data_IF_596558290513
#
_entry.id   IF_596558290513
#
_cell.length_a   1.000
_cell.length_b   1.000
_cell.length_c   1.000
_cell.angle_alpha   90.00
_cell.angle_beta   90.00
_cell.angle_gamma   90.00
#
_symmetry.space_group_name_H-M   'P 1'
#
loop_
_entity.id
_entity.type
_entity.pdbx_description
1 polymer ?
#
# COMPACT_ATOMS: atom_id res chain seq x y z
N UNK A 1 -23.75 5.66 4.11
CA UNK A 1 -22.67 5.45 3.89
C UNK A 1 -22.53 4.76 2.34
N UNK A 2 -22.51 5.31 1.40
CA UNK A 2 -22.85 4.87 0.30
C UNK A 2 -21.50 4.48 -0.63
N UNK A 3 -21.89 3.16 -1.21
CA UNK A 3 -20.34 2.60 -1.82
C UNK A 3 -20.48 3.52 -2.88
N UNK A 4 -19.38 3.51 -3.83
CA UNK A 4 -18.65 3.80 -4.85
C UNK A 4 -19.25 3.32 -5.90
N UNK A 5 -20.22 4.55 -7.26
CA UNK A 5 -21.45 4.16 -8.39
C UNK A 5 -20.03 3.56 -8.79
N UNK A 6 -20.07 2.62 -9.53
CA UNK A 6 -18.67 2.08 -10.51
C UNK A 6 -19.35 2.88 -11.96
N UNK A 7 -21.03 3.02 -12.14
CA UNK A 7 -20.77 3.86 -13.37
C UNK A 7 -20.30 5.75 -13.41
N UNK A 8 -20.19 6.19 -12.12
CA UNK A 8 -19.78 7.30 -12.13
C UNK A 8 -17.59 7.12 -12.79
N UNK A 9 -17.45 5.97 -11.79
CA UNK A 9 -15.47 6.01 -11.97
C UNK A 9 -15.59 5.38 -14.08
N UNK A 10 -16.54 4.64 -14.35
CA UNK A 10 -17.07 4.27 -15.76
C UNK A 10 -16.76 5.86 -16.86
N UNK A 11 -17.09 6.97 -16.20
CA UNK A 11 -17.33 8.13 -16.42
C UNK A 11 -16.15 9.09 -16.11
N UNK A 12 -15.59 8.66 -15.63
CA UNK A 12 -14.37 9.95 -15.52
C UNK A 12 -13.23 10.01 -16.17
N UNK A 13 -13.18 11.58 -16.59
CA UNK A 13 -11.71 11.48 -17.90
C UNK A 13 -10.44 10.68 -16.98
N UNK A 14 -9.69 10.94 -17.80
CA UNK A 14 -7.95 10.13 -17.48
C UNK A 14 -7.35 11.12 -16.35
N UNK A 15 -7.75 12.10 -16.00
CA UNK A 15 -6.84 12.81 -15.06
C UNK A 15 -8.18 13.05 -13.76
N UNK A 16 -8.66 13.14 -14.01
CA UNK A 16 -10.10 11.99 -12.86
C UNK A 16 -9.76 11.08 -12.10
N UNK A 17 -9.81 10.14 -13.04
CA UNK A 17 -8.94 9.00 -12.09
C UNK A 17 -8.33 8.62 -12.01
N UNK A 18 -6.83 9.44 -12.35
CA UNK A 18 -5.42 9.55 -11.44
C UNK A 18 -5.44 10.04 -10.49
N UNK A 19 -6.52 11.11 -10.72
CA UNK A 19 -6.46 11.60 -9.21
C UNK A 19 -7.09 11.31 -8.11
N UNK A 20 -8.05 10.38 -8.56
CA UNK A 20 -8.86 9.50 -7.22
C UNK A 20 -7.94 7.92 -6.94
N UNK A 21 -7.23 7.77 -7.93
CA UNK A 21 -6.94 6.18 -7.64
C UNK A 21 -5.56 6.00 -7.86
N UNK A 22 -4.82 6.85 -7.95
CA UNK A 22 -3.44 7.47 -8.23
C UNK A 22 -2.85 7.28 -7.14
N UNK A 23 -3.21 7.25 -6.08
CA UNK A 23 -2.28 6.58 -4.34
C UNK A 23 -3.25 5.44 -4.19
N UNK A 24 -3.85 4.82 -4.99
CA UNK A 24 -4.30 3.35 -4.01
C UNK A 24 -3.23 2.31 -4.02
N UNK A 25 -1.88 2.49 -4.75
CA UNK A 25 -1.11 1.72 -4.61
C UNK A 25 0.45 2.78 -4.26
N UNK A 26 0.87 2.90 -3.17
CA UNK A 26 1.79 3.87 -2.89
C UNK A 26 2.73 4.59 -3.66
N UNK A 27 2.73 5.77 -4.05
CA UNK A 27 3.66 6.16 -5.13
C UNK A 27 3.40 5.75 -6.26
N UNK A 28 2.40 5.13 -6.70
CA UNK A 28 2.09 3.90 -8.15
C UNK A 28 1.18 4.44 -9.03
N UNK A 29 1.10 5.89 -9.43
CA UNK A 29 0.38 6.71 -9.96
C UNK A 29 -0.07 5.88 -11.51
N UNK A 30 1.06 5.41 -11.74
CA UNK A 30 1.25 4.69 -13.26
C UNK A 30 0.22 3.67 -13.74
N UNK A 31 0.25 2.70 -12.51
CA UNK A 31 -0.91 1.65 -12.36
C UNK A 31 -2.22 2.43 -12.56
N UNK A 32 -2.90 3.25 -12.07
CA UNK A 32 -4.02 3.93 -12.30
C UNK A 32 -4.14 3.91 -13.43
N UNK A 33 -3.37 4.94 -13.91
CA UNK A 33 -2.80 5.15 -15.00
C UNK A 33 -3.32 4.04 -16.58
N UNK A 34 -2.97 2.78 -16.40
CA UNK A 34 -2.45 2.07 -16.91
C UNK A 34 -4.18 1.17 -17.02
N UNK A 35 -4.48 0.94 -15.89
CA UNK A 35 -5.87 0.71 -15.65
C UNK A 35 -7.17 1.39 -16.13
N UNK A 36 -7.01 2.60 -15.99
CA UNK A 36 -7.68 3.68 -16.92
C UNK A 36 -8.20 2.88 -17.98
N UNK A 37 -6.93 2.45 -18.89
CA UNK A 37 -7.35 2.41 -20.61
C UNK A 37 -7.95 0.17 -20.36
N UNK A 38 -8.58 0.12 -19.09
CA UNK A 38 -9.57 -1.30 -19.43
C UNK A 38 -10.78 -0.93 -18.96
N UNK A 39 -11.39 -0.13 -19.02
CA UNK A 39 -12.69 0.18 -18.57
C UNK A 39 -13.97 0.16 -19.82
N UNK A 40 -14.97 -0.18 -19.84
CA UNK A 40 -15.83 0.10 -18.26
C UNK A 40 -15.32 -1.23 -17.35
N UNK A 41 -15.46 -1.02 -16.55
CA UNK A 41 -15.52 -2.20 -14.97
C UNK A 41 -16.79 -2.57 -14.58
N UNK A 42 -17.37 -3.66 -14.69
CA UNK A 42 -18.47 -4.32 -13.81
C UNK A 42 -18.79 -3.77 -12.41
N UNK A 43 -17.94 -3.88 -11.71
CA UNK A 43 -18.19 -3.82 -10.28
C UNK A 43 -16.42 -2.84 -9.29
N UNK A 44 -16.64 -2.42 -8.49
CA UNK A 44 -15.43 -2.31 -7.97
C UNK A 44 -14.66 -3.57 -7.44
N UNK A 45 -14.70 -4.89 -7.18
CA UNK A 45 -14.13 -6.30 -7.18
C UNK A 45 -13.65 -6.52 -8.20
N UNK A 46 -14.11 -5.93 -9.90
CA UNK A 46 -13.65 -6.43 -11.26
C UNK A 46 -12.48 -5.29 -11.20
N UNK A 47 -12.58 -3.77 -10.91
CA UNK A 47 -11.57 -2.62 -10.63
C UNK A 47 -10.52 -2.77 -10.05
N UNK A 48 -10.70 -3.91 -9.01
CA UNK A 48 -9.52 -3.81 -8.16
C UNK A 48 -8.98 -5.08 -8.58
N UNK A 49 -9.33 -5.60 -9.29
CA UNK A 49 -8.70 -7.22 -10.20
C UNK A 49 -8.14 -6.33 -11.16
N UNK A 50 -8.38 -5.88 -11.97
CA UNK A 50 -7.46 -5.07 -13.14
C UNK A 50 -6.01 -4.23 -12.59
N UNK A 51 -6.22 -3.49 -11.00
CA UNK A 51 -5.58 -3.13 -10.81
C UNK A 51 -3.77 -4.30 -10.26
N UNK A 52 -4.29 -5.76 -9.55
CA UNK A 52 -3.71 -6.42 -9.25
C UNK A 52 -3.24 -7.68 -10.54
N UNK A 53 -4.06 -7.50 -11.84
CA UNK A 53 -3.56 -7.94 -12.75
C UNK A 53 -2.21 -7.42 -13.70
N UNK A 54 -2.40 -6.04 -13.40
CA UNK A 54 -1.46 -5.33 -13.70
C UNK A 54 -0.14 -5.24 -13.54
N UNK A 55 -0.37 -5.64 -11.82
CA UNK A 55 1.35 -5.83 -10.75
C UNK A 55 1.40 -7.30 -11.15
N UNK A 56 0.42 -8.36 -11.03
CA UNK A 56 1.04 -9.85 -11.40
C UNK A 56 1.70 -9.72 -12.69
N UNK A 57 1.48 -9.28 -13.97
CA UNK A 57 1.76 -9.54 -15.40
C UNK A 57 3.40 -8.47 -15.36
N UNK A 58 3.92 -7.74 -13.81
CA UNK A 58 5.40 -7.05 -13.94
C UNK A 58 5.80 -7.80 -14.11
N UNK A 59 7.40 -8.03 -14.73
CA UNK A 59 8.25 -8.61 -14.25
C UNK A 59 8.73 -8.46 -12.91
N UNK A 60 9.76 -9.58 -12.30
CA UNK A 60 9.78 -9.43 -10.92
C UNK A 60 10.86 -8.24 -10.37
N UNK A 61 11.20 -7.50 -11.04
CA UNK A 61 12.01 -6.30 -10.64
C UNK A 61 10.72 -4.96 -10.91
N UNK A 62 10.20 -5.09 -11.46
CA UNK A 62 8.73 -3.68 -11.61
C UNK A 62 7.90 -4.38 -10.13
N UNK A 63 7.71 -5.70 -9.86
CA UNK A 63 7.20 -5.51 -8.56
C UNK A 63 7.70 -5.77 -7.66
N UNK A 64 9.27 -5.77 -7.02
CA UNK A 64 10.01 -5.14 -6.16
C UNK A 64 9.71 -3.63 -6.62
N UNK A 65 10.17 -3.06 -7.53
CA UNK A 65 9.92 -1.35 -7.80
C UNK A 65 9.09 -1.00 -6.81
N UNK A 66 7.85 -1.61 -7.20
CA UNK A 66 6.31 -1.06 -6.18
C UNK A 66 6.35 -1.58 -4.57
N UNK A 67 7.44 -2.26 -4.33
CA UNK A 67 7.22 -2.53 -2.57
C UNK A 67 8.57 -1.55 -2.31
N UNK A 68 9.38 -1.00 -3.45
CA UNK A 68 10.61 -0.10 -2.88
C UNK A 68 9.82 1.56 -2.57
N UNK A 69 8.71 1.98 -3.39
CA UNK A 69 7.71 2.60 -3.69
C UNK A 69 7.79 3.16 -1.91
N UNK A 70 7.24 2.14 -1.11
CA UNK A 70 6.61 2.02 0.04
C UNK A 70 7.54 2.48 1.19
N UNK A 71 7.06 3.05 1.91
CA UNK A 71 7.55 4.17 2.83
C UNK A 71 7.69 2.52 4.27
N UNK A 72 9.16 2.99 5.25
CA UNK A 72 9.53 1.87 6.27
C UNK A 72 8.33 1.99 7.09
N UNK A 73 7.96 1.07 7.65
CA UNK A 73 7.12 1.46 9.21
C UNK A 73 7.98 2.18 9.93
N UNK A 74 7.22 3.17 11.04
CA UNK A 74 8.38 3.83 11.74
C UNK A 74 9.79 4.32 11.29
N UNK A 75 9.70 4.24 10.00
CA UNK A 75 11.01 4.99 9.40
C UNK A 75 11.10 6.52 9.10
N UNK A 76 12.11 6.95 8.88
CA UNK A 76 12.53 8.41 8.25
C UNK A 76 11.73 9.16 8.09
N UNK A 77 10.77 8.68 7.55
CA UNK A 77 9.65 9.55 6.66
C UNK A 77 8.34 9.88 7.73
N UNK A 78 8.46 8.68 8.30
CA UNK A 78 7.46 9.46 9.67
C UNK A 78 8.17 10.02 10.48
N UNK A 79 9.18 10.00 10.94
CA UNK A 79 9.69 11.23 11.66
C UNK A 79 10.44 12.68 11.35
N UNK A 80 10.62 12.52 10.20
CA UNK A 80 10.09 13.68 9.21
C UNK A 80 9.06 14.22 8.64
N UNK A 81 7.85 13.90 9.10
CA UNK A 81 6.30 14.08 9.12
C UNK A 81 6.47 14.21 7.33
N UNK A 82 7.01 13.14 6.39
CA UNK A 82 7.10 13.52 5.20
C UNK A 82 6.31 11.85 4.11
N UNK A 83 5.54 11.14 5.17
CA UNK A 83 4.97 9.85 4.79
C UNK A 83 3.48 11.02 3.84
N UNK A 84 3.34 10.15 2.84
CA UNK A 84 1.67 10.59 2.60
C UNK A 84 0.61 10.55 3.32
N UNK A 85 -0.77 11.12 2.98
CA UNK A 85 -1.77 11.22 4.11
C UNK A 85 -1.90 10.09 4.54
N UNK A 86 -1.90 9.21 3.85
CA UNK A 86 -2.66 7.49 3.28
C UNK A 86 -1.62 6.62 4.45
N UNK A 87 -0.37 6.80 4.24
CA UNK A 87 0.64 6.68 4.50
C UNK A 87 0.62 6.71 6.36
N UNK A 88 0.43 8.33 6.43
CA UNK A 88 0.48 8.31 8.13
C UNK A 88 -0.81 7.96 8.99
N UNK A 89 -1.88 7.90 8.14
CA UNK A 89 -2.98 7.39 8.78
C UNK A 89 -2.92 5.86 8.93
N UNK A 90 -2.41 5.21 7.96
CA UNK A 90 -2.05 3.68 8.10
C UNK A 90 -1.46 3.34 9.43
N UNK A 91 0.03 4.29 9.88
CA UNK A 91 0.69 4.09 10.56
C UNK A 91 0.74 4.26 11.96
N UNK A 92 -0.12 5.55 11.87
CA UNK A 92 -0.91 5.71 13.22
C UNK A 92 -1.82 5.11 14.13
N UNK A 93 -2.66 4.14 12.68
CA UNK A 93 -3.88 3.58 13.30
C UNK A 93 -2.96 2.02 13.67
N UNK A 94 -1.88 1.71 13.54
CA UNK A 94 -1.11 0.47 13.80
C UNK A 94 -0.51 1.38 15.13
N UNK A 95 -0.66 2.44 15.88
CA UNK A 95 0.36 2.66 17.04
C UNK A 95 1.93 3.00 16.47
N UNK A 96 2.30 3.16 15.50
CA UNK A 96 3.75 3.18 15.18
C UNK A 96 4.25 4.92 15.52
N UNK A 97 3.28 5.56 15.35
CA UNK A 97 3.73 7.25 15.66
C UNK A 97 3.82 7.08 17.48
N UNK A 98 3.23 6.33 18.31
CA UNK A 98 3.32 6.52 19.64
C UNK A 98 4.54 5.48 20.33
N UNK A 99 5.53 5.06 18.97
CA UNK A 99 6.73 3.52 19.64
C UNK A 99 7.32 4.72 20.76
N UNK A 100 8.30 3.90 21.79
CA UNK A 100 9.14 4.48 22.64
C UNK A 100 10.74 4.19 22.13
N UNK A 101 11.66 4.78 22.38
CA UNK A 101 13.15 5.10 21.77
C UNK A 101 13.71 3.52 21.56
N UNK A 102 13.04 2.61 22.01
CA UNK A 102 13.58 1.17 22.29
C UNK A 102 12.79 0.42 21.23
N UNK A 103 11.27 -0.10 21.50
CA UNK A 103 10.84 0.30 19.91
C UNK A 103 11.33 0.50 18.69
N UNK A 104 11.48 1.82 19.14
CA UNK A 104 11.93 2.68 17.31
C UNK A 104 13.27 1.83 17.06
N UNK A 105 13.80 1.92 17.80
CA UNK A 105 15.46 1.47 17.89
C UNK A 105 15.49 0.02 17.00
N UNK A 106 14.94 -1.01 18.01
CA UNK A 106 14.29 -2.31 17.55
C UNK A 106 13.95 -2.55 15.98
N UNK A 107 12.73 -1.68 15.96
CA UNK A 107 12.27 -1.74 14.38
C UNK A 107 12.80 -1.17 13.11
N UNK A 108 13.94 -0.27 13.71
CA UNK A 108 14.79 0.12 13.09
C UNK A 108 15.99 -0.87 12.48
N UNK A 109 16.19 -1.25 13.14
CA UNK A 109 17.14 -2.91 13.47
C UNK A 109 17.13 -3.98 12.30
N UNK A 110 15.41 -3.90 12.33
CA UNK A 110 14.43 -5.18 12.01
C UNK A 110 14.33 -4.59 10.24
N UNK A 111 14.11 -3.09 10.30
CA UNK A 111 13.83 -3.15 8.69
C UNK A 111 15.79 -2.91 7.87
N UNK A 112 16.52 -2.53 8.51
CA UNK A 112 17.88 -2.85 8.21
C UNK A 112 18.12 -3.63 7.64
N UNK A 113 18.31 -4.89 8.49
CA UNK A 113 18.17 -6.41 8.30
C UNK A 113 17.17 -6.91 7.32
N UNK A 114 15.97 -6.71 7.09
CA UNK A 114 15.06 -7.12 6.14
C UNK A 114 15.31 -6.43 4.35
N UNK A 115 16.10 -4.96 4.86
CA UNK A 115 15.97 -4.35 3.04
C UNK A 115 17.64 -5.12 2.81
N UNK A 116 18.36 -5.16 3.42
CA UNK A 116 19.61 -5.75 3.49
C UNK A 116 19.28 -7.76 2.66
N UNK A 117 18.38 -7.91 3.31
CA UNK A 117 18.21 -9.15 2.82
C UNK A 117 17.26 -9.56 1.57
N UNK A 118 16.04 -8.68 1.02
CA UNK A 118 15.34 -9.03 0.37
C UNK A 118 15.49 -7.43 -0.73
N UNK A 119 16.08 -6.56 -0.38
CA UNK A 119 16.46 -5.56 -1.38
C UNK A 119 14.93 -4.51 -1.30
N UNK A 120 13.65 -4.76 -0.56
CA UNK A 120 12.66 -3.75 -0.53
C UNK A 120 12.33 -3.90 0.77
N UNK A 121 11.64 -2.61 1.07
CA UNK A 121 10.90 -2.43 2.83
C UNK A 121 10.11 -3.39 3.11
N UNK A 122 10.15 -3.32 4.18
CA UNK A 122 8.85 -4.46 5.17
C UNK A 122 7.68 -3.80 4.46
N UNK A 123 7.13 -4.54 4.06
CA UNK A 123 5.03 -4.09 3.89
C UNK A 123 4.22 -4.95 4.27
N UNK A 124 3.65 -4.45 5.27
CA UNK A 124 2.39 -5.28 6.00
C UNK A 124 1.24 -3.89 6.27
N UNK A 125 -0.06 -4.73 6.11
CA UNK A 125 -1.17 -4.11 5.90
C UNK A 125 -1.33 -3.40 7.62
N UNK A 126 -1.09 -2.67 7.69
CA UNK A 126 -0.78 -1.94 9.14
C UNK A 126 -1.95 -1.56 9.56
N UNK A 127 -3.41 -1.42 8.96
CA UNK A 127 -4.44 -0.97 9.51
C UNK A 127 -4.88 -2.32 10.33
N UNK A 128 -4.65 -3.72 9.42
CA UNK A 128 -4.93 -5.11 9.98
C UNK A 128 -4.12 -5.37 11.34
N UNK A 129 -2.84 -5.06 11.61
CA UNK A 129 -1.70 -4.96 12.92
C UNK A 129 -2.26 -3.98 13.59
N UNK A 130 -1.16 -4.75 14.89
CA UNK A 130 -1.36 -3.60 16.07
C UNK A 130 0.76 -3.57 16.41
N UNK A 131 0.66 -2.79 17.27
CA UNK A 131 1.66 -2.22 17.53
C UNK A 131 2.95 -3.67 17.61
N UNK A 132 2.65 -4.36 18.65
CA UNK A 132 3.17 -5.56 18.96
C UNK A 132 3.85 -6.48 17.81
N UNK A 133 2.84 -7.14 16.48
CA UNK A 133 2.61 -7.86 15.72
C UNK A 133 3.51 -7.60 14.79
N UNK A 134 4.10 -5.94 14.31
CA UNK A 134 4.76 -5.35 13.22
C UNK A 134 5.84 -6.15 13.43
N UNK A 135 6.90 -6.36 15.13
CA UNK A 135 8.42 -6.44 14.76
C UNK A 135 7.76 -8.44 14.83
N UNK A 136 7.02 -8.77 15.39
CA UNK A 136 6.61 -9.98 15.02
C UNK A 136 6.76 -10.64 13.90
N UNK A 137 5.80 -9.64 12.57
CA UNK A 137 6.12 -10.54 11.67
C UNK A 137 7.31 -10.27 10.67
N UNK A 138 7.52 -9.28 11.25
CA UNK A 138 9.40 -8.63 10.68
C UNK A 138 9.92 -9.65 10.68
N UNK A 139 10.37 -9.84 12.21
CA UNK A 139 11.56 -11.21 12.21
C UNK A 139 10.75 -12.65 11.82
N UNK A 140 9.59 -12.68 11.59
CA UNK A 140 8.38 -14.18 11.16
C UNK A 140 9.81 -14.09 9.61
N UNK A 141 9.17 -13.30 8.64
CA UNK A 141 9.59 -12.87 7.60
C UNK A 141 10.91 -12.87 6.71
N UNK A 142 11.30 -12.49 8.09
CA UNK A 142 12.90 -12.29 7.89
C UNK A 142 13.69 -13.72 7.84
N UNK A 143 12.67 -15.03 7.99
CA UNK A 143 13.48 -16.52 7.61
C UNK A 143 12.46 -17.18 6.58
N UNK A 144 11.92 -16.12 6.30
CA UNK A 144 11.49 -16.37 4.77
C UNK A 144 12.60 -16.76 3.27
N UNK A 145 12.00 -17.83 2.42
CA UNK A 145 12.90 -17.51 1.28
C UNK A 145 12.21 -16.39 0.59
N UNK A 146 13.65 -15.54 -0.23
CA UNK A 146 13.46 -14.54 -1.06
C UNK A 146 11.85 -14.98 -1.83
N UNK A 147 11.57 -15.45 -2.47
CA UNK A 147 10.84 -16.20 -3.72
C UNK A 147 9.47 -16.11 -2.80
N UNK A 148 9.35 -16.53 -1.74
CA UNK A 148 7.98 -16.73 -1.22
C UNK A 148 7.39 -15.42 -0.23
N UNK A 149 8.78 -14.73 -0.23
CA UNK A 149 8.63 -13.11 0.78
C UNK A 149 7.90 -11.95 -0.48
N UNK A 150 8.91 -12.17 -1.62
CA UNK A 150 7.99 -11.36 -2.42
C UNK A 150 6.52 -11.54 -2.94
N UNK A 151 6.32 -12.81 -2.62
CA UNK A 151 4.39 -12.72 -3.08
C UNK A 151 3.75 -12.27 -2.04
N UNK A 152 4.38 -12.61 -0.48
CA UNK A 152 3.84 -12.60 0.64
C UNK A 152 3.56 -10.90 0.78
N UNK A 153 5.01 -10.00 0.45
CA UNK A 153 5.31 -8.66 0.53
C UNK A 153 4.17 -8.17 -0.55
N UNK A 154 3.89 -8.21 -1.89
CA UNK A 154 2.51 -8.12 -2.75
C UNK A 154 1.75 -8.26 -2.51
N UNK A 155 1.24 -9.70 -1.68
CA UNK A 155 -0.30 -9.79 -0.62
C UNK A 155 -0.50 -8.55 0.21
N UNK A 156 0.00 -8.16 0.85
CA UNK A 156 0.14 -7.04 1.74
C UNK A 156 -0.21 -5.68 1.23
N UNK A 157 0.43 -5.73 -0.24
CA UNK A 157 -0.40 -4.52 -0.92
C UNK A 157 -1.56 -4.67 -1.50
N UNK A 158 -1.89 -5.88 -1.98
CA UNK A 158 -3.01 -5.89 -2.22
C UNK A 158 -4.06 -5.79 -0.45
N UNK A 159 -4.40 -6.31 0.58
CA UNK A 159 -4.91 -5.75 1.83
C UNK A 159 -4.89 -4.16 1.94
N UNK A 160 -3.97 -3.66 1.18
CA UNK A 160 -4.21 -2.34 0.89
C UNK A 160 -4.96 -1.36 1.27
N UNK A 161 -5.83 -0.72 3.03
CA UNK A 161 -7.02 -0.58 3.42
C UNK A 161 -7.28 0.66 2.23
N UNK A 162 -6.67 1.04 1.12
CA UNK A 162 -7.38 2.24 -0.12
C UNK A 162 -8.13 1.92 -0.70
N UNK A 163 -7.98 0.38 -1.21
CA UNK A 163 -9.70 -0.41 -2.01
C UNK A 163 -10.41 -0.22 -0.79
N UNK A 164 -10.19 -0.49 0.46
CA UNK A 164 -11.23 -0.93 1.38
C UNK A 164 -12.05 0.81 1.90
N UNK A 165 -10.97 1.82 1.57
CA UNK A 165 -11.62 3.34 1.85
C UNK A 165 -12.57 3.84 0.60
N UNK A 166 -12.18 3.45 -0.58
CA UNK A 166 -12.70 3.71 -2.19
C UNK A 166 -14.00 3.05 -1.99
N UNK A 167 -14.42 1.60 -1.15
CA UNK A 167 -15.93 1.47 -1.13
C UNK A 167 -16.71 2.71 -0.26
N UNK A 168 -16.03 3.36 0.83
CA UNK A 168 -16.75 4.49 1.63
C UNK A 168 -16.45 5.47 1.05
N UNK A 169 -15.89 6.33 0.34
CA UNK A 169 -14.73 7.28 -0.45
C UNK A 169 -16.38 7.69 -0.86
N UNK A 170 -16.53 9.13 -0.86
CA UNK A 170 -17.19 10.21 -1.56
C UNK A 170 -16.37 11.27 -1.73
N UNK A 171 -15.61 11.29 -3.17
CA UNK A 171 -15.03 12.09 -3.65
C UNK A 171 -16.28 13.48 -4.30
N UNK A 172 -16.02 14.47 -4.22
CA UNK A 172 -17.15 15.54 -3.99
C UNK A 172 -17.59 15.83 -2.68
N UNK A 173 -17.13 16.50 -2.07
CA UNK A 173 -17.24 17.78 -1.39
C UNK A 173 -17.05 18.91 -2.31
N UNK A 174 -18.36 19.16 -3.04
CA UNK A 174 -18.18 20.25 -3.90
C UNK A 174 -17.27 21.55 -3.97
N UNK A 175 -16.28 22.17 -4.83
CA UNK A 175 -15.97 22.94 -4.46
C UNK A 175 -16.91 24.21 -5.04
#
# INVERSE_FOLDING_TARGET
>A
MQAMDIEKVNSMDFGEFVDVFGNVIERCPLIAAAVWSQRPFSNLEDLEKHFFDFIDALPQSGREGILRCHPDLAGRELQQGTLSAESRREQSGAGLTSLDADERLRLAELNAQYRARFGFPFVLAARRSHRAAVPRELARRLRCPPAQELRTALAEVRVCPRFIQLQFFTPFAAR
#
